data_IF_887783429278
#
_entry.id   IF_887783429278
#
_cell.length_a   1.000
_cell.length_b   1.000
_cell.length_c   1.000
_cell.angle_alpha   90.00
_cell.angle_beta   90.00
_cell.angle_gamma   90.00
#
_symmetry.space_group_name_H-M   'P 1'
#
loop_
_entity.id
_entity.type
_entity.pdbx_description
1 polymer ?
#
# COMPACT_ATOMS: atom_id res chain seq x y z
N UNK A 1 10.03 3.27 11.10
CA UNK A 1 9.25 3.25 9.45
C UNK A 1 9.06 4.26 8.73
N UNK A 2 10.93 4.75 8.40
CA UNK A 2 11.38 6.20 7.44
C UNK A 2 11.43 5.49 6.36
N UNK A 3 11.89 4.41 6.06
CA UNK A 3 12.06 3.53 4.73
C UNK A 3 10.75 3.33 3.70
N UNK A 4 9.79 3.97 3.92
CA UNK A 4 8.71 4.06 2.91
C UNK A 4 9.19 5.83 1.96
N UNK A 5 9.27 5.72 0.65
CA UNK A 5 9.36 6.90 -0.15
C UNK A 5 8.19 8.01 0.11
N UNK A 6 7.06 6.93 0.28
CA UNK A 6 5.34 7.50 0.42
C UNK A 6 5.10 7.82 1.75
N UNK A 7 6.22 8.23 2.67
CA UNK A 7 6.15 8.59 4.56
C UNK A 7 4.95 7.35 4.91
N UNK A 8 5.01 7.26 6.23
CA UNK A 8 4.55 6.54 7.38
C UNK A 8 3.50 6.57 7.21
N UNK A 9 2.51 7.71 7.28
CA UNK A 9 1.21 8.26 7.05
C UNK A 9 0.60 7.73 6.26
N UNK A 10 0.72 7.21 4.90
CA UNK A 10 0.57 6.30 4.15
C UNK A 10 0.11 4.50 4.86
N UNK A 11 1.05 4.07 5.43
CA UNK A 11 1.08 3.04 5.60
C UNK A 11 0.33 3.05 6.77
N UNK A 12 0.47 4.31 7.58
CA UNK A 12 -0.28 3.74 9.20
C UNK A 12 -1.88 3.89 8.60
N UNK A 13 -2.18 4.91 7.60
CA UNK A 13 -3.65 5.18 6.71
C UNK A 13 -4.51 3.21 6.50
N UNK A 14 -3.39 2.42 6.01
CA UNK A 14 -3.51 1.58 5.12
C UNK A 14 -3.82 0.56 5.97
N UNK A 15 -3.26 0.39 7.99
CA UNK A 15 -2.93 -0.76 8.46
C UNK A 15 -4.61 -1.18 8.57
N UNK A 16 -4.16 -2.49 8.82
CA UNK A 16 -5.35 -3.63 8.64
C UNK A 16 -6.27 -3.85 8.44
N UNK A 17 -5.91 -3.19 6.82
CA UNK A 17 -6.87 -3.04 5.38
C UNK A 17 -5.81 -4.10 4.35
N UNK A 18 -7.03 -4.31 3.36
CA UNK A 18 -6.85 -4.49 2.15
C UNK A 18 -5.78 -3.77 1.08
N UNK A 19 -4.90 -2.86 1.57
CA UNK A 19 -4.55 -1.85 0.51
C UNK A 19 -4.20 -2.19 -1.13
N UNK A 20 -4.63 -2.94 -1.80
CA UNK A 20 -4.66 -3.76 -2.74
C UNK A 20 -4.50 -2.83 -4.03
N UNK A 21 -5.65 -1.73 -3.50
CA UNK A 21 -6.22 -0.47 -4.32
C UNK A 21 -5.01 0.77 -3.78
N UNK A 22 -4.80 0.78 -2.62
CA UNK A 22 -3.79 2.14 -2.08
C UNK A 22 -3.05 1.50 -3.25
N UNK A 23 -2.25 0.48 -3.34
CA UNK A 23 -0.59 0.02 -3.75
C UNK A 23 -0.91 0.36 -5.35
N UNK A 24 -1.78 -0.57 -6.29
CA UNK A 24 -1.89 -0.19 -7.16
C UNK A 24 -2.64 1.12 -8.18
N UNK A 25 -3.06 1.69 -7.81
CA UNK A 25 -3.54 3.16 -7.96
C UNK A 25 -2.25 4.08 -7.93
N UNK A 26 -0.98 3.95 -7.14
CA UNK A 26 -0.05 4.68 -7.01
C UNK A 26 0.71 4.49 -7.94
N UNK A 27 0.36 3.44 -8.84
CA UNK A 27 1.62 2.92 -9.89
C UNK A 27 2.84 2.37 -9.53
N UNK A 28 2.92 1.91 -8.39
CA UNK A 28 4.01 1.24 -7.82
C UNK A 28 5.44 0.80 -8.70
N UNK A 29 6.92 0.98 -8.94
CA UNK A 29 7.93 0.38 -9.72
C UNK A 29 7.94 -1.26 -9.27
N UNK A 30 8.71 -1.84 -10.01
CA UNK A 30 8.87 -3.43 -10.39
C UNK A 30 9.93 -3.23 -8.84
N UNK A 31 10.93 -2.03 -8.74
CA UNK A 31 11.57 -2.27 -7.43
C UNK A 31 10.84 -2.68 -6.34
N UNK A 32 9.89 -1.34 -6.50
CA UNK A 32 8.73 -1.24 -5.41
C UNK A 32 7.92 -2.84 -4.59
N UNK A 33 7.68 -3.44 -5.54
CA UNK A 33 7.34 -5.59 -5.76
C UNK A 33 8.17 -6.13 -5.22
N UNK A 34 9.22 -5.78 -5.82
CA UNK A 34 10.48 -6.49 -5.03
C UNK A 34 10.72 -6.44 -3.49
N UNK A 35 10.75 -5.40 -3.09
CA UNK A 35 10.81 -4.34 -1.60
C UNK A 35 10.07 -5.64 -1.05
N UNK A 36 8.29 -5.22 -1.53
CA UNK A 36 7.57 -5.86 -1.00
C UNK A 36 7.23 -6.95 -0.56
N UNK A 37 8.28 -7.77 -1.87
CA UNK A 37 8.34 -9.20 -1.08
C UNK A 37 8.96 -9.55 0.02
N UNK A 38 10.33 -8.69 0.42
CA UNK A 38 11.00 -9.50 1.75
C UNK A 38 10.00 -9.14 2.91
N UNK A 39 9.20 -8.57 3.10
CA UNK A 39 7.88 -8.40 4.49
C UNK A 39 6.89 -8.77 4.17
N UNK A 40 6.51 -10.13 2.98
CA UNK A 40 5.73 -10.98 3.01
C UNK A 40 5.88 -11.72 4.23
N UNK A 41 4.97 -12.26 4.97
CA UNK A 41 4.78 -12.98 6.20
C UNK A 41 3.40 -14.17 6.59
N UNK A 42 2.34 -14.27 4.78
CA UNK A 42 1.72 -15.01 4.53
C UNK A 42 0.88 -14.55 3.99
N UNK A 43 -0.23 -15.33 3.54
CA UNK A 43 -1.24 -15.00 3.13
C UNK A 43 -2.87 -14.74 4.26
N UNK A 44 -3.24 -14.35 3.86
CA UNK A 44 -4.94 -14.16 5.09
C UNK A 44 -6.04 -15.06 4.13
N UNK A 45 -6.51 -16.17 5.13
CA UNK A 45 -7.89 -16.74 4.78
C UNK A 45 -8.76 -15.91 4.24
N UNK A 46 -8.95 -16.12 3.33
CA UNK A 46 -10.66 -15.77 2.18
C UNK A 46 -11.66 -15.65 3.14
N UNK A 47 -11.74 -16.80 3.58
CA UNK A 47 -13.34 -17.38 4.83
C UNK A 47 -13.24 -16.33 5.61
N UNK A 48 -12.09 -15.53 6.22
CA UNK A 48 -12.25 -15.05 7.24
C UNK A 48 -12.48 -13.11 7.02
N UNK A 49 -12.11 -13.21 5.55
CA UNK A 49 -12.55 -11.88 5.30
C UNK A 49 -13.86 -10.92 4.60
N UNK A 50 -14.37 -10.15 5.17
CA UNK A 50 -16.19 -10.04 4.12
C UNK A 50 -15.62 -9.60 3.01
N UNK A 51 -16.34 -10.40 1.97
CA UNK A 51 -16.67 -10.33 0.59
C UNK A 51 -16.99 -9.16 0.16
N UNK A 52 -17.20 -8.28 0.43
CA UNK A 52 -17.84 -6.78 0.30
C UNK A 52 -16.97 -5.79 0.47
N UNK A 53 -15.49 -5.69 -0.37
CA UNK A 53 -15.07 -4.71 -0.51
C UNK A 53 -15.48 -2.74 -0.32
N UNK A 54 -15.51 -2.34 0.54
CA UNK A 54 -15.68 -0.63 0.35
C UNK A 54 -14.40 0.37 0.24
N UNK A 55 -13.79 0.60 -0.48
CA UNK A 55 -12.72 1.26 -1.32
C UNK A 55 -13.17 2.71 -0.91
N UNK A 56 -11.90 3.02 0.65
CA UNK A 56 -12.47 4.81 0.58
C UNK A 56 -10.93 5.23 -0.34
N UNK A 57 -10.62 5.71 -0.89
CA UNK A 57 -9.57 6.51 -1.27
C UNK A 57 -8.52 6.95 -0.16
N UNK A 58 -7.49 6.98 -0.12
CA UNK A 58 -5.89 7.42 1.27
C UNK A 58 -6.48 9.21 0.48
N UNK A 59 -6.60 10.23 1.31
CA UNK A 59 -6.55 11.45 1.00
C UNK A 59 -5.39 11.52 0.41
N UNK A 60 -4.50 11.50 -0.83
CA UNK A 60 -3.04 12.20 -1.34
C UNK A 60 -3.10 13.07 -0.83
N UNK A 61 -2.13 13.64 0.33
CA UNK A 61 -1.43 14.62 0.77
C UNK A 61 -0.55 14.95 -0.32
N UNK A 62 -0.78 16.18 -1.30
CA UNK A 62 -0.37 16.32 -2.39
C UNK A 62 1.33 17.10 -1.91
N UNK A 63 2.45 15.62 -1.74
CA UNK A 63 3.65 16.22 -1.56
C UNK A 63 3.97 15.50 -3.00
N UNK A 64 4.43 16.69 -3.86
CA UNK A 64 5.59 16.87 -4.53
C UNK A 64 6.18 15.58 -5.50
N UNK A 65 6.29 14.78 -6.58
CA UNK A 65 6.80 14.99 -7.64
C UNK A 65 8.41 14.35 -7.34
N UNK A 66 9.15 13.77 -7.11
CA UNK A 66 10.51 12.82 -7.83
C UNK A 66 10.62 11.37 -7.65
N UNK A 67 9.76 10.63 -8.45
CA UNK A 67 10.34 9.14 -8.45
C UNK A 67 10.05 8.59 -9.50
N UNK A 68 10.35 9.70 -10.85
CA UNK A 68 10.79 9.45 -12.17
C UNK A 68 12.47 9.51 -12.55
N UNK A 69 12.89 8.85 -12.55
CA UNK A 69 14.61 8.85 -12.82
C UNK A 69 14.87 7.52 -12.49
#
# INVERSE_FOLDING_TARGET
MDDHPGGDEVLLSATGKDATNDFEDVGHSDSAREMMEKYYIGEIDSSTVPLKRTYVPPQQALLNISWAS
#
